data_IF_421560197400
#
_entry.id   IF_421560197400
#
_cell.length_a   1.000
_cell.length_b   1.000
_cell.length_c   1.000
_cell.angle_alpha   90.00
_cell.angle_beta   90.00
_cell.angle_gamma   90.00
#
_symmetry.space_group_name_H-M   'P 1'
#
loop_
_entity.id
_entity.type
_entity.pdbx_description
1 polymer ?
#
# COMPACT_ATOMS: atom_id res chain seq x y z
N UNK A 1 0.83 -3.72 23.75
CA UNK A 1 0.50 -2.47 22.81
C UNK A 1 1.62 -2.25 21.73
N UNK A 2 3.07 -2.15 21.90
CA UNK A 2 4.22 -1.46 21.20
C UNK A 2 3.38 -2.43 19.60
N UNK A 3 3.74 -3.84 19.48
CA UNK A 3 3.30 -4.51 18.88
C UNK A 3 2.10 -4.53 17.64
N UNK A 4 0.86 -4.06 18.79
CA UNK A 4 -0.61 -3.97 18.52
C UNK A 4 -0.55 -2.44 17.23
N UNK A 5 0.38 -1.33 17.68
CA UNK A 5 0.23 -0.83 16.67
C UNK A 5 1.18 -0.59 15.53
N UNK A 6 2.55 -0.92 15.98
CA UNK A 6 4.06 -0.95 14.80
C UNK A 6 3.38 -2.21 13.44
N UNK A 7 2.51 -3.39 14.51
CA UNK A 7 2.23 -4.28 13.08
C UNK A 7 1.24 -3.79 11.83
N UNK A 8 0.21 -3.10 12.34
CA UNK A 8 -0.13 -2.26 11.10
C UNK A 8 0.26 -1.28 10.68
N UNK A 9 0.92 -0.83 11.45
CA UNK A 9 1.82 0.66 10.62
C UNK A 9 2.80 -0.27 9.92
N UNK A 10 3.54 -1.11 9.86
CA UNK A 10 4.42 -1.69 8.67
C UNK A 10 3.62 -2.14 7.57
N UNK A 11 2.31 -2.76 8.01
CA UNK A 11 1.18 -3.52 6.55
C UNK A 11 1.19 -2.22 5.91
N UNK A 12 0.63 -1.07 6.59
CA UNK A 12 -0.19 0.12 5.97
C UNK A 12 0.96 0.41 5.08
N UNK A 13 2.43 0.54 5.65
CA UNK A 13 3.51 1.12 5.09
C UNK A 13 3.89 0.41 3.34
N UNK A 14 3.84 -1.33 3.54
CA UNK A 14 3.53 -1.99 2.48
C UNK A 14 2.91 -1.91 1.72
N UNK A 15 1.62 -1.27 1.86
CA UNK A 15 0.70 -1.43 1.05
C UNK A 15 0.81 -0.05 0.38
N UNK A 16 1.22 0.97 1.11
CA UNK A 16 1.41 2.15 0.09
C UNK A 16 2.92 2.01 -0.34
N UNK A 17 3.54 1.10 -0.58
CA UNK A 17 4.87 0.80 -1.18
C UNK A 17 4.39 -0.09 -2.20
N UNK A 18 3.63 -1.29 -2.66
CA UNK A 18 3.00 -2.00 -3.31
C UNK A 18 2.15 -0.83 -4.33
N UNK A 19 1.63 0.29 -3.85
CA UNK A 19 0.53 1.16 -4.30
C UNK A 19 1.54 2.06 -5.51
N UNK A 20 2.56 3.05 -4.85
CA UNK A 20 3.59 3.40 -5.53
C UNK A 20 4.45 2.82 -6.28
N UNK A 21 4.48 1.62 -6.59
CA UNK A 21 5.39 0.87 -7.46
C UNK A 21 4.51 0.87 -8.74
N UNK A 22 3.50 0.34 -8.85
CA UNK A 22 2.61 0.59 -10.04
C UNK A 22 1.91 2.12 -10.33
N UNK A 23 1.70 2.72 -9.12
CA UNK A 23 1.05 3.73 -9.58
C UNK A 23 1.65 5.08 -9.54
N UNK A 24 2.98 5.22 -8.90
CA UNK A 24 3.66 6.13 -8.58
C UNK A 24 4.36 7.05 -9.64
N UNK A 25 4.11 8.09 -9.90
CA UNK A 25 4.80 8.99 -10.96
C UNK A 25 6.27 9.13 -10.64
N UNK A 26 7.32 9.74 -11.55
CA UNK A 26 8.63 9.72 -11.54
C UNK A 26 9.28 10.78 -10.33
N UNK A 27 8.15 11.45 -10.41
CA UNK A 27 8.51 12.78 -8.54
C UNK A 27 8.22 11.73 -7.50
N UNK A 28 7.13 11.23 -7.52
CA UNK A 28 6.72 10.39 -6.35
C UNK A 28 7.44 8.88 -5.75
N UNK A 29 8.69 8.42 -6.67
CA UNK A 29 9.44 7.42 -6.96
C UNK A 29 10.51 7.08 -6.99
N UNK A 30 11.28 6.79 -6.22
CA UNK A 30 13.11 6.96 -6.12
C UNK A 30 13.53 5.79 -7.45
N UNK A 31 12.78 4.87 -7.71
CA UNK A 31 12.92 4.03 -8.37
C UNK A 31 11.89 3.92 -9.34
N UNK A 32 12.31 3.15 -10.38
CA UNK A 32 10.93 2.93 -11.51
C UNK A 32 10.47 1.33 -10.22
N UNK A 33 9.16 1.20 -10.53
CA UNK A 33 8.32 0.06 -10.19
C UNK A 33 8.59 -0.95 -10.96
N UNK A 34 8.75 -2.20 -10.36
CA UNK A 34 9.19 -3.86 -10.60
C UNK A 34 8.05 -4.69 -10.66
N UNK A 35 7.11 -4.39 -9.80
CA UNK A 35 6.43 -5.28 -8.98
C UNK A 35 5.95 -6.27 -10.05
N UNK A 36 5.19 -5.47 -11.10
CA UNK A 36 4.39 -6.36 -11.99
C UNK A 36 5.48 -7.13 -13.05
N UNK A 37 6.75 -6.04 -13.21
CA UNK A 37 7.76 -7.21 -13.86
C UNK A 37 8.19 -8.53 -13.28
N UNK A 38 8.28 -8.38 -12.36
CA UNK A 38 9.14 -9.26 -11.27
C UNK A 38 8.33 -10.59 -11.08
N UNK A 39 6.48 -10.62 -11.23
CA UNK A 39 6.20 -11.39 -10.85
C UNK A 39 5.79 -11.69 -8.83
N UNK A 40 5.93 -10.38 -8.84
CA UNK A 40 6.08 -10.08 -7.16
C UNK A 40 4.45 -10.63 -6.44
N UNK A 41 4.52 -10.95 -5.22
CA UNK A 41 2.95 -11.14 -4.52
C UNK A 41 2.33 -9.68 -3.82
N UNK A 42 2.23 -9.16 -5.07
CA UNK A 42 2.32 -7.45 -4.28
C UNK A 42 0.75 -7.54 -3.87
N UNK A 43 0.37 -7.01 -2.88
CA UNK A 43 -1.40 -6.39 -2.29
C UNK A 43 -2.17 -6.35 -3.43
N UNK A 44 -2.31 -5.77 -4.58
CA UNK A 44 -2.56 -5.15 -5.62
C UNK A 44 -2.98 -6.11 -6.43
N UNK A 45 -1.97 -7.20 -7.16
CA UNK A 45 -2.17 -8.74 -7.66
C UNK A 45 -3.31 -8.91 -7.35
N UNK A 46 -3.14 -9.53 -5.91
CA UNK A 46 -4.26 -10.52 -5.18
C UNK A 46 -5.35 -9.74 -4.36
N UNK A 47 -6.04 -8.50 -4.54
CA UNK A 47 -6.65 -7.62 -4.31
C UNK A 47 -7.82 -7.29 -5.94
N UNK A 48 -6.48 -7.55 -7.17
CA UNK A 48 -7.54 -7.26 -8.35
C UNK A 48 -7.64 -9.26 -9.10
N UNK A 49 -7.39 -10.07 -8.40
CA UNK A 49 -7.50 -11.51 -8.24
C UNK A 49 -8.91 -11.72 -7.91
N UNK A 50 -9.12 -11.14 -6.80
CA UNK A 50 -10.43 -10.75 -6.20
C UNK A 50 -11.58 -10.58 -6.73
N UNK A 51 -11.45 -9.77 -7.46
CA UNK A 51 -12.71 -9.01 -7.58
C UNK A 51 -12.40 -9.05 -9.52
N UNK A 52 -11.92 -9.13 -10.06
CA UNK A 52 -11.25 -9.22 -11.52
C UNK A 52 -12.51 -10.01 -12.19
N UNK A 53 -12.84 -9.83 -13.84
CA UNK A 53 -13.76 -10.70 -14.38
C UNK A 53 -12.69 -12.05 -14.54
N UNK A 54 -13.50 -12.83 -15.43
CA UNK A 54 -12.69 -13.61 -16.61
C UNK A 54 -11.66 -13.47 -17.19
N UNK A 55 -12.19 -12.25 -18.09
CA UNK A 55 -10.87 -11.66 -19.46
C UNK A 55 -10.48 -10.97 -18.88
N UNK A 56 -10.03 -10.01 -17.59
CA UNK A 56 -9.58 -9.17 -16.83
C UNK A 56 -8.10 -10.27 -16.22
N UNK A 57 -8.95 -11.43 -15.71
CA UNK A 57 -8.28 -12.42 -14.80
C UNK A 57 -7.09 -13.14 -16.43
N UNK A 58 -7.38 -13.66 -17.66
CA UNK A 58 -6.85 -13.69 -18.70
C UNK A 58 -5.72 -12.90 -19.07
N UNK A 59 -6.24 -11.41 -19.05
CA UNK A 59 -4.64 -10.56 -19.36
C UNK A 59 -3.87 -10.76 -18.17
N UNK A 60 -3.96 -10.52 -16.72
CA UNK A 60 -3.38 -10.64 -15.69
C UNK A 60 -2.43 -11.57 -16.22
N UNK A 61 -2.68 -13.13 -15.86
CA UNK A 61 -2.37 -14.55 -16.64
C UNK A 61 -1.45 -14.94 -17.78
N UNK A 62 -1.46 -13.82 -18.65
CA UNK A 62 -0.74 -13.76 -19.74
C UNK A 62 0.64 -12.97 -19.57
N UNK A 63 0.15 -11.71 -19.26
CA UNK A 63 1.01 -10.76 -19.17
C UNK A 63 1.98 -9.79 -17.48
N UNK A 64 1.06 -10.37 -16.23
CA UNK A 64 2.17 -10.71 -14.79
C UNK A 64 3.18 -11.06 -15.02
N UNK A 65 4.64 -10.63 -14.66
CA UNK A 65 5.35 -11.30 -14.62
C UNK A 65 6.01 -11.63 -15.67
N UNK A 66 6.12 -10.56 -17.11
CA UNK A 66 6.75 -10.60 -18.03
C UNK A 66 7.59 -9.15 -18.03
N UNK A 67 8.56 -9.31 -18.33
CA UNK A 67 9.98 -8.35 -18.61
C UNK A 67 9.39 -7.62 -19.86
N UNK A 68 8.36 -7.23 -20.28
CA UNK A 68 8.25 -6.38 -21.02
C UNK A 68 7.07 -5.29 -21.18
N UNK A 69 7.37 -4.30 -21.70
CA UNK A 69 6.44 -2.97 -21.12
C UNK A 69 4.78 -2.50 -21.72
N UNK A 70 4.70 -3.47 -22.86
CA UNK A 70 3.40 -3.58 -23.15
C UNK A 70 2.49 -4.58 -22.53
N UNK A 71 2.82 -5.78 -21.73
CA UNK A 71 2.54 -6.83 -21.11
C UNK A 71 2.19 -5.47 -19.80
N UNK A 72 3.31 -5.20 -18.89
CA UNK A 72 3.43 -4.37 -18.09
C UNK A 72 1.85 -3.25 -18.30
N UNK A 73 1.96 -2.56 -19.04
CA UNK A 73 0.58 -1.64 -19.75
C UNK A 73 -0.08 -2.53 -19.17
N UNK A 74 -0.81 -3.50 -20.15
CA UNK A 74 -2.05 -4.28 -20.30
C UNK A 74 -2.25 -4.84 -18.47
N UNK A 75 -1.26 -4.73 -17.79
CA UNK A 75 -2.07 -5.19 -16.29
C UNK A 75 -2.25 -3.72 -15.83
N UNK A 76 -1.28 -2.85 -15.96
CA UNK A 76 -1.59 -1.46 -15.52
C UNK A 76 -3.33 -0.90 -16.06
N UNK A 77 -3.85 -1.24 -16.64
CA UNK A 77 -5.16 -0.94 -17.41
C UNK A 77 -6.19 -2.03 -16.78
N UNK A 78 -5.94 -3.14 -16.29
CA UNK A 78 -6.89 -4.05 -15.27
C UNK A 78 -6.93 -3.44 -14.18
N UNK A 79 -5.83 -2.88 -13.36
CA UNK A 79 -5.26 -2.58 -12.18
C UNK A 79 -6.59 -0.89 -12.22
N UNK A 80 -6.33 -0.33 -12.99
CA UNK A 80 -7.84 0.78 -13.08
C UNK A 80 -8.66 0.83 -13.79
N UNK A 81 -9.02 -0.40 -14.17
CA UNK A 81 -10.37 -0.84 -14.64
C UNK A 81 -11.28 -0.51 -13.99
N UNK A 82 -12.47 -0.10 -14.49
CA UNK A 82 -13.72 -0.16 -13.79
C UNK A 82 -14.16 -1.52 -13.07
N UNK A 83 -14.11 -1.70 -11.66
CA UNK A 83 -14.77 -2.84 -11.61
C UNK A 83 -13.55 -3.53 -10.09
N UNK A 84 -12.11 -2.75 -10.65
CA UNK A 84 -10.88 -3.13 -9.69
C UNK A 84 -10.66 -2.15 -9.24
N UNK A 85 -10.52 -0.53 -10.04
CA UNK A 85 -10.77 0.68 -9.59
C UNK A 85 -9.13 0.47 -8.45
N UNK A 86 -8.21 0.22 -8.19
CA UNK A 86 -7.25 0.19 -7.15
C UNK A 86 -6.75 1.64 -6.70
N UNK A 87 -6.99 2.88 -7.07
CA UNK A 87 -6.78 3.96 -6.87
C UNK A 87 -8.01 4.17 -5.59
N UNK A 88 -9.06 4.14 -5.89
CA UNK A 88 -10.36 4.26 -5.10
C UNK A 88 -10.11 2.97 -3.86
N UNK A 89 -10.11 1.77 -4.01
CA UNK A 89 -9.38 0.96 -2.97
C UNK A 89 -8.60 1.40 -2.00
N UNK A 90 -7.18 1.97 -2.61
CA UNK A 90 -6.25 2.72 -1.59
C UNK A 90 -6.91 3.87 -1.18
N UNK A 91 -7.59 4.79 -1.45
CA UNK A 91 -8.12 5.92 -0.98
C UNK A 91 -8.78 5.45 0.34
N UNK A 92 -9.64 4.54 -0.09
CA UNK A 92 -10.89 4.23 1.29
C UNK A 92 -9.89 3.33 1.81
N UNK A 93 -8.58 2.54 1.94
CA UNK A 93 -7.99 2.08 2.26
C UNK A 93 -6.96 2.95 3.84
N UNK A 94 -6.50 4.01 2.73
CA UNK A 94 -5.74 4.77 3.50
C UNK A 94 -5.98 5.90 4.23
N UNK A 95 -7.07 6.56 4.43
CA UNK A 95 -8.64 7.09 4.90
C UNK A 95 -8.64 6.70 6.12
N UNK A 96 -9.33 5.12 6.16
CA UNK A 96 -9.58 4.34 7.50
C UNK A 96 -8.20 3.90 8.17
N UNK A 97 -7.31 3.72 7.81
CA UNK A 97 -5.93 2.43 8.49
C UNK A 97 -4.90 3.72 9.15
N UNK A 98 -5.01 5.09 8.21
CA UNK A 98 -4.72 6.61 9.27
C UNK A 98 -5.07 6.71 10.27
N UNK A 99 -7.08 6.94 10.14
CA UNK A 99 -7.69 7.57 11.20
C UNK A 99 -7.29 6.10 12.57
N UNK A 100 -7.17 5.05 12.14
CA UNK A 100 -7.27 3.52 13.19
C UNK A 100 -5.94 3.81 14.04
N UNK A 101 -4.55 4.06 13.15
CA UNK A 101 -3.31 4.28 13.66
C UNK A 101 -3.25 5.38 14.73
N UNK A 102 -3.99 6.59 14.19
CA UNK A 102 -4.26 7.74 14.98
C UNK A 102 -4.98 7.67 16.06
N UNK A 103 -5.47 7.06 16.38
CA UNK A 103 -6.47 6.47 17.63
C UNK A 103 -5.85 5.84 18.01
N UNK A 104 -5.29 4.46 17.38
CA UNK A 104 -4.12 3.61 18.72
C UNK A 104 -3.07 4.05 19.23
N UNK A 105 -2.51 5.03 18.59
CA UNK A 105 -1.30 6.06 19.31
C UNK A 105 -1.71 6.90 20.70
N UNK A 106 -2.90 7.45 20.01
CA UNK A 106 -3.34 8.15 21.04
C UNK A 106 -3.91 7.71 22.50
N UNK A 107 -4.64 6.72 22.34
CA UNK A 107 -4.75 5.67 23.65
C UNK A 107 -3.52 5.27 24.25
N UNK A 108 -2.40 5.39 23.92
CA UNK A 108 -1.21 5.02 24.94
C UNK A 108 -0.75 5.88 25.78
N UNK A 109 -1.36 4.89 27.22
CA UNK A 109 -0.93 5.65 28.51
C UNK A 109 0.59 6.16 28.64
N UNK A 110 0.55 7.35 29.01
CA UNK A 110 1.73 8.52 29.36
C UNK A 110 1.97 8.63 30.83
N UNK A 111 3.07 8.21 31.34
CA UNK A 111 2.64 8.29 32.81
C UNK A 111 4.04 9.32 33.33
N UNK A 112 4.05 10.35 33.69
CA UNK A 112 5.03 10.96 33.91
C UNK A 112 5.97 10.11 35.37
N UNK A 113 7.30 10.02 34.67
CA UNK A 113 8.51 9.42 35.99
C UNK A 113 8.40 8.11 35.57
N UNK A 114 7.59 7.21 34.84
CA UNK A 114 8.10 5.89 34.14
C UNK A 114 8.27 5.71 32.58
N UNK A 115 8.88 4.17 32.51
CA UNK A 115 9.80 4.36 31.30
C UNK A 115 8.57 3.30 30.74
N UNK A 116 7.32 4.60 30.32
CA UNK A 116 6.02 4.03 29.70
C UNK A 116 6.37 4.45 27.69
N UNK A 117 5.80 3.60 26.98
CA UNK A 117 5.59 4.14 25.55
C UNK A 117 5.59 5.46 25.55
N UNK A 118 5.96 5.73 24.11
CA UNK A 118 6.41 7.27 24.13
C UNK A 118 5.02 7.65 22.43
N UNK A 119 4.11 8.46 23.06
CA UNK A 119 2.90 8.24 21.40
C UNK A 119 4.05 8.86 20.14
N UNK A 120 4.82 10.22 20.81
CA UNK A 120 5.60 10.77 19.88
C UNK A 120 6.61 9.81 18.94
N UNK A 121 6.99 8.83 19.18
CA UNK A 121 7.89 7.90 18.62
C UNK A 121 7.08 7.26 17.69
N UNK A 122 6.30 6.80 17.79
CA UNK A 122 5.04 6.45 17.02
C UNK A 122 4.19 7.85 16.41
N UNK A 123 3.91 8.40 16.46
CA UNK A 123 3.46 9.50 15.68
C UNK A 123 4.36 9.97 14.85
N UNK A 124 5.84 10.15 15.20
CA UNK A 124 6.71 10.42 13.98
C UNK A 124 7.02 9.48 13.19
N UNK A 125 7.05 8.08 13.29
CA UNK A 125 6.93 7.05 12.33
C UNK A 125 5.74 7.07 11.66
N UNK A 126 4.32 7.03 11.84
CA UNK A 126 3.14 7.62 11.19
C UNK A 126 3.19 8.69 9.88
N UNK A 127 3.98 10.16 10.81
CA UNK A 127 3.50 10.88 9.52
C UNK A 127 4.92 11.34 8.82
N UNK A 128 6.07 10.05 9.12
CA UNK A 128 7.39 10.32 7.61
C UNK A 128 6.36 9.21 6.68
N UNK A 129 4.93 8.63 6.98
CA UNK A 129 4.56 7.47 6.32
C UNK A 129 3.52 8.07 5.08
N UNK A 130 2.46 8.56 6.26
CA UNK A 130 1.40 9.06 5.60
C UNK A 130 1.50 10.18 4.27
N UNK A 131 0.99 10.07 3.87
CA UNK A 131 0.89 11.06 2.31
C UNK A 131 2.32 11.22 2.12
N UNK A 132 2.99 10.42 1.89
CA UNK A 132 4.44 10.86 1.55
C UNK A 132 4.54 10.60 0.21
N UNK A 133 5.28 11.99 0.10
CA UNK A 133 5.38 12.90 -1.21
C UNK A 133 6.74 13.18 -0.47
N UNK A 134 7.82 12.73 -1.65
CA UNK A 134 9.85 12.90 -1.20
C UNK A 134 9.62 14.16 -1.94
#
# INVERSE_FOLDING_TARGET
LAKSILIPLGEYFQIQDDFLDFSGTPEQIVKIGTDILDNKCSCYVNTTLAVCTLEQQWVLDENYGRKDSECERGVKEVFESSGVDLGKRYGVYDEKVYGELVAMIGEIPEVEGKSTLKRGVFKSFLDRIYKRMK
#
